data_IF_615191720226
#
_entry.id   IF_615191720226
#
_cell.length_a   1.000
_cell.length_b   1.000
_cell.length_c   1.000
_cell.angle_alpha   90.00
_cell.angle_beta   90.00
_cell.angle_gamma   90.00
#
_symmetry.space_group_name_H-M   'P 1'
#
loop_
_entity.id
_entity.type
_entity.pdbx_description
1 polymer ?
#
# COMPACT_ATOMS: atom_id res chain seq x y z
N UNK A 1 -14.92 -22.63 19.73
CA UNK A 1 -14.00 -22.48 20.33
C UNK A 1 -13.58 -21.23 20.37
N UNK A 2 -13.73 -20.19 20.96
CA UNK A 2 -13.63 -18.53 20.84
C UNK A 2 -12.28 -18.22 21.20
N UNK A 3 -11.89 -18.17 20.21
CA UNK A 3 -10.04 -17.39 19.93
C UNK A 3 -9.97 -16.03 20.53
N UNK A 4 -9.73 -15.92 21.41
CA UNK A 4 -9.23 -14.71 22.28
C UNK A 4 -8.67 -13.59 21.33
N UNK A 5 -9.50 -13.15 20.83
CA UNK A 5 -8.93 -11.74 19.16
C UNK A 5 -7.45 -11.08 20.02
N UNK A 6 -7.66 -11.04 21.46
CA UNK A 6 -6.64 -10.14 21.83
C UNK A 6 -5.51 -11.02 21.86
N UNK A 7 -5.64 -12.24 22.27
CA UNK A 7 -4.13 -13.21 22.05
C UNK A 7 -3.08 -12.61 20.42
N UNK A 8 -3.96 -12.12 19.79
CA UNK A 8 -2.69 -11.49 18.46
C UNK A 8 -1.98 -10.25 19.15
N UNK A 9 -2.15 -9.73 20.14
CA UNK A 9 -1.77 -8.72 20.33
C UNK A 9 0.20 -9.04 20.48
N UNK A 10 0.49 -10.20 20.13
CA UNK A 10 1.97 -10.26 19.89
C UNK A 10 2.32 -9.16 18.76
N UNK A 11 2.79 -7.93 18.81
CA UNK A 11 2.60 -6.92 17.88
C UNK A 11 4.54 -7.18 18.00
N UNK A 12 5.14 -8.26 17.48
CA UNK A 12 6.13 -8.14 16.69
C UNK A 12 6.98 -7.15 15.91
N UNK A 13 7.43 -6.05 16.07
CA UNK A 13 8.03 -4.94 15.82
C UNK A 13 7.47 -4.01 15.23
N UNK A 14 5.84 -3.68 15.83
CA UNK A 14 4.97 -2.77 15.75
C UNK A 14 3.96 -2.80 14.79
N UNK A 15 2.86 -1.83 14.69
CA UNK A 15 1.71 -2.25 13.83
C UNK A 15 1.79 -1.95 12.38
N UNK A 16 2.84 -0.92 12.28
CA UNK A 16 3.44 -0.89 10.94
C UNK A 16 3.96 -2.14 10.11
N UNK A 17 4.46 -2.80 10.75
CA UNK A 17 4.97 -4.32 10.71
C UNK A 17 4.34 -5.17 10.19
N UNK A 18 3.31 -5.19 11.18
CA UNK A 18 1.80 -6.08 11.19
C UNK A 18 1.16 -5.51 9.86
N UNK A 19 1.36 -4.53 9.20
CA UNK A 19 0.27 -4.31 8.41
C UNK A 19 0.86 -4.28 7.53
N UNK A 20 2.23 -4.62 6.84
CA UNK A 20 3.39 -4.68 5.59
C UNK A 20 2.71 -6.34 5.58
N UNK A 21 3.32 -7.04 6.63
CA UNK A 21 2.65 -8.10 6.80
C UNK A 21 1.26 -8.74 6.07
N UNK A 22 0.38 -8.03 6.76
CA UNK A 22 -1.01 -8.50 5.71
C UNK A 22 -1.25 -8.13 4.54
N UNK A 23 -0.36 -6.90 4.39
CA UNK A 23 -0.47 -6.90 2.55
C UNK A 23 0.42 -7.90 1.76
N UNK A 24 1.66 -8.25 2.65
CA UNK A 24 2.03 -8.67 2.14
C UNK A 24 1.34 -10.66 1.43
N UNK A 25 0.86 -10.91 2.57
CA UNK A 25 -0.12 -11.83 2.28
C UNK A 25 -1.65 -11.83 1.38
N UNK A 26 -1.82 -10.32 1.36
CA UNK A 26 -2.83 -10.38 0.43
C UNK A 26 -2.08 -10.27 -0.97
N UNK A 27 -1.21 -9.76 -1.25
CA UNK A 27 -0.46 -9.57 -2.53
C UNK A 27 -0.19 -10.62 -3.23
N UNK A 28 0.47 -11.74 -2.42
CA UNK A 28 0.79 -13.08 -2.82
C UNK A 28 -0.63 -14.25 -2.20
N UNK A 29 -1.39 -13.43 -2.28
CA UNK A 29 -3.00 -14.48 -2.26
C UNK A 29 -2.71 -15.73 -1.17
N UNK A 30 -1.68 -15.92 0.35
CA UNK A 30 -1.60 -16.48 1.20
C UNK A 30 -1.89 -16.32 2.42
N UNK A 31 -3.74 -16.19 2.98
CA UNK A 31 -3.83 -15.78 4.15
C UNK A 31 -3.62 -16.63 5.38
N UNK A 32 -3.34 -16.09 6.32
CA UNK A 32 -2.52 -16.69 7.54
C UNK A 32 -4.44 -17.56 8.20
N UNK A 33 -5.19 -16.88 7.98
CA UNK A 33 -6.58 -18.14 8.59
C UNK A 33 -7.56 -17.68 7.42
N UNK A 34 -9.39 -18.27 7.64
CA UNK A 34 -10.43 -18.28 7.25
C UNK A 34 -10.66 -16.63 6.98
N UNK A 35 -10.99 -15.91 8.06
CA UNK A 35 -11.80 -14.80 8.28
C UNK A 35 -10.36 -13.47 7.48
N UNK A 36 -8.87 -13.63 7.46
CA UNK A 36 -8.39 -12.95 6.62
C UNK A 36 -8.79 -13.22 4.80
N UNK A 37 -8.73 -14.61 4.64
CA UNK A 37 -9.35 -15.18 3.27
C UNK A 37 -10.45 -14.23 2.75
N UNK A 38 -11.33 -14.03 4.09
CA UNK A 38 -12.79 -13.22 3.76
C UNK A 38 -12.79 -11.89 3.36
N UNK A 39 -11.86 -11.51 4.29
CA UNK A 39 -11.77 -10.12 3.76
C UNK A 39 -10.81 -9.76 2.68
N UNK A 40 -9.47 -10.50 2.27
CA UNK A 40 -8.95 -10.26 1.16
C UNK A 40 -10.37 -10.35 -0.36
N UNK A 41 -10.89 -11.15 0.19
CA UNK A 41 -12.13 -11.21 -0.78
C UNK A 41 -13.55 -9.94 -0.80
N UNK A 42 -13.40 -9.38 -0.17
CA UNK A 42 -14.36 -8.19 0.03
C UNK A 42 -13.81 -6.99 -0.31
N UNK A 43 -11.95 -6.78 -0.40
CA UNK A 43 -11.58 -5.97 -0.92
C UNK A 43 -11.80 -5.68 -2.45
N UNK A 44 -12.74 -4.27 -2.86
CA UNK A 44 -13.21 -4.18 -4.02
C UNK A 44 -11.75 -3.63 -5.16
N UNK A 45 -10.86 -4.17 -5.59
CA UNK A 45 -9.49 -4.36 -6.39
C UNK A 45 -10.05 -3.73 -7.40
N UNK A 46 -11.15 -4.28 -8.36
CA UNK A 46 -11.67 -3.51 -9.67
C UNK A 46 -11.86 -2.07 -9.55
N UNK A 47 -12.73 -1.66 -8.46
CA UNK A 47 -13.20 -0.20 -8.59
C UNK A 47 -11.47 0.35 -8.31
N UNK A 48 -10.79 -0.18 -7.33
CA UNK A 48 -9.28 0.95 -7.07
C UNK A 48 -8.41 0.73 -8.14
N UNK A 49 -8.46 -0.17 -9.02
CA UNK A 49 -7.98 -0.15 -9.99
C UNK A 49 -8.34 0.74 -11.44
N UNK A 50 -9.91 0.84 -11.43
CA UNK A 50 -10.51 1.94 -12.06
C UNK A 50 -10.04 2.96 -12.06
N UNK A 51 -9.87 3.49 -10.60
CA UNK A 51 -9.69 4.49 -9.80
C UNK A 51 -8.49 5.24 -10.20
N UNK A 52 -7.59 4.38 -10.35
CA UNK A 52 -5.96 3.85 -11.06
C UNK A 52 -5.44 4.55 -11.85
N UNK A 53 -6.87 4.80 -12.68
CA UNK A 53 -6.59 5.19 -14.32
C UNK A 53 -6.05 7.11 -14.18
N UNK A 54 -6.58 7.66 -13.05
CA UNK A 54 -5.92 9.15 -12.44
C UNK A 54 -4.62 8.98 -11.88
N UNK A 55 -4.09 10.11 -12.33
CA UNK A 55 -2.68 10.02 -10.94
C UNK A 55 -3.49 10.88 -10.01
N UNK A 56 -2.73 10.21 -8.93
CA UNK A 56 -3.18 10.49 -7.32
C UNK A 56 -2.16 10.26 -6.37
N UNK A 57 -1.78 11.45 -5.57
CA UNK A 57 -1.25 11.44 -4.24
C UNK A 57 -1.34 9.54 -3.31
N UNK A 58 -2.90 9.29 -2.89
CA UNK A 58 -3.33 8.44 -2.56
C UNK A 58 -3.34 7.44 -3.25
N UNK A 59 -2.52 6.99 -3.48
CA UNK A 59 -2.35 5.28 -4.56
C UNK A 59 -3.60 4.27 -4.09
N UNK A 60 -3.11 3.07 -4.92
CA UNK A 60 -4.05 2.03 -4.77
C UNK A 60 -3.45 1.33 -3.54
N UNK A 61 -1.86 1.40 -3.75
CA UNK A 61 -1.51 0.99 -2.33
C UNK A 61 -2.19 1.30 -1.01
N UNK A 62 -2.24 2.72 -0.76
CA UNK A 62 -2.71 3.32 0.32
C UNK A 62 -4.22 3.14 0.40
N UNK A 63 -4.86 3.05 -0.68
CA UNK A 63 -6.27 2.46 -0.18
C UNK A 63 -6.53 0.90 0.07
N UNK A 64 -6.16 0.34 -0.27
CA UNK A 64 -5.57 -1.15 0.44
C UNK A 64 -4.98 -1.57 1.86
N UNK A 65 -4.16 -0.63 1.86
CA UNK A 65 -3.54 -0.60 3.30
C UNK A 65 -4.87 -0.12 4.40
N UNK A 66 -5.35 0.97 3.86
CA UNK A 66 -6.31 1.79 5.02
C UNK A 66 -7.38 0.66 4.70
N UNK A 67 -8.22 -0.03 4.27
CA UNK A 67 -8.62 -0.96 4.26
C UNK A 67 -8.81 -2.04 5.23
N UNK A 68 -7.47 -2.77 4.82
CA UNK A 68 -6.19 -3.88 5.71
C UNK A 68 -6.90 -2.72 7.09
N UNK A 69 -6.10 -2.00 7.76
CA UNK A 69 -5.97 -0.94 8.80
C UNK A 69 -7.14 -1.03 9.64
N UNK A 70 -7.90 -0.64 8.61
CA UNK A 70 -9.02 -0.39 9.38
C UNK A 70 -9.92 -1.73 9.93
N UNK A 71 -9.75 -2.54 9.37
CA UNK A 71 -10.34 -3.83 9.42
C UNK A 71 -9.26 -4.44 10.99
N UNK A 72 -7.77 -4.67 10.62
CA UNK A 72 -7.47 -5.43 11.78
C UNK A 72 -6.78 -4.46 12.83
N UNK A 73 -7.22 -3.21 12.42
CA UNK A 73 -6.92 -2.22 13.82
C UNK A 73 -7.84 -1.57 14.67
N UNK A 74 -8.93 -1.14 13.51
CA UNK A 74 -10.17 -0.79 14.06
C UNK A 74 -11.11 -1.32 14.43
N UNK A 75 -11.98 -2.07 12.90
CA UNK A 75 -12.73 -2.74 13.44
C UNK A 75 -12.72 -3.69 14.56
N UNK A 76 -12.03 -4.96 14.38
CA UNK A 76 -12.07 -6.07 15.54
C UNK A 76 -11.47 -5.69 17.11
N UNK A 77 -10.28 -4.68 16.65
CA UNK A 77 -9.47 -4.92 17.73
C UNK A 77 -10.37 -2.80 18.31
N UNK A 78 -10.26 -2.22 18.50
CA UNK A 78 -10.77 -1.31 19.19
C UNK A 78 -12.50 -0.85 18.57
N UNK A 79 -13.11 -1.12 17.45
CA UNK A 79 -14.64 -0.74 17.34
C UNK A 79 -15.64 -2.20 18.09
N UNK A 80 -15.06 -3.44 17.82
CA UNK A 80 -15.80 -4.73 18.40
C UNK A 80 -15.83 -4.96 20.14
N UNK A 81 -15.83 -4.15 20.58
CA UNK A 81 -15.64 -4.65 21.84
C UNK A 81 -16.48 -5.55 22.57
N UNK A 82 -17.58 -4.87 22.49
CA UNK A 82 -18.79 -6.41 22.60
C UNK A 82 -18.62 -7.89 22.96
N UNK A 83 -17.67 -7.87 22.20
CA UNK A 83 -16.90 -9.68 22.18
C UNK A 83 -15.56 -9.62 23.41
N UNK A 84 -15.23 -8.32 24.10
CA UNK A 84 -14.08 -8.52 24.42
C UNK A 84 -14.50 -9.38 26.18
N UNK A 85 -13.41 -10.45 26.39
CA UNK A 85 -13.91 -10.90 27.49
C UNK A 85 -12.96 -10.40 29.00
N UNK A 86 -12.12 -9.45 28.39
CA UNK A 86 -11.59 -8.65 28.96
C UNK A 86 -11.21 -7.25 28.92
N UNK A 87 -12.08 -6.27 29.50
CA UNK A 87 -12.31 -4.96 28.72
C UNK A 87 -11.04 -3.74 28.99
N UNK A 88 -10.01 -4.49 29.75
CA UNK A 88 -8.62 -4.16 30.12
C UNK A 88 -7.73 -4.54 29.15
N UNK A 89 -7.91 -5.70 28.31
CA UNK A 89 -7.24 -6.50 27.61
C UNK A 89 -7.09 -5.39 26.40
N UNK A 90 -8.21 -4.96 26.25
CA UNK A 90 -8.74 -3.82 24.87
C UNK A 90 -8.26 -2.37 25.67
N UNK A 91 -8.18 -2.26 26.89
CA UNK A 91 -7.93 -0.85 27.30
C UNK A 91 -6.11 -0.62 27.32
N UNK A 92 -5.81 -1.98 27.70
CA UNK A 92 -4.13 -2.00 26.75
C UNK A 92 -4.00 -1.57 25.64
N UNK A 93 -4.68 -2.48 24.87
CA UNK A 93 -4.60 -2.18 23.63
C UNK A 93 -4.54 -0.69 22.66
N UNK A 94 -5.29 -0.51 23.12
CA UNK A 94 -5.92 0.93 22.78
C UNK A 94 -4.68 1.91 23.65
N UNK A 95 -4.07 1.80 24.51
CA UNK A 95 -3.06 2.52 25.45
C UNK A 95 -1.41 2.22 24.35
N UNK A 96 -1.34 0.76 24.11
CA UNK A 96 -0.15 0.97 23.44
C UNK A 96 -0.10 1.61 22.09
N UNK A 97 -1.58 1.35 20.78
CA UNK A 97 -1.66 2.05 19.50
C UNK A 97 -1.47 3.54 19.66
N UNK A 98 -1.43 4.18 20.51
CA UNK A 98 -1.86 5.62 20.14
C UNK A 98 -0.16 6.19 20.14
N UNK A 99 0.34 5.30 20.74
CA UNK A 99 1.78 6.46 20.64
C UNK A 99 2.33 6.08 18.82
N UNK A 100 2.15 4.88 18.25
CA UNK A 100 2.21 4.34 17.32
C UNK A 100 1.70 5.52 16.26
N UNK A 101 0.87 5.97 16.49
CA UNK A 101 -0.35 7.02 15.93
C UNK A 101 0.32 8.41 15.94
N UNK A 102 1.63 8.56 16.82
CA UNK A 102 1.55 9.87 17.52
C UNK A 102 1.19 10.39 18.26
N UNK A 103 -0.08 9.84 18.84
CA UNK A 103 -1.31 10.72 19.47
C UNK A 103 -0.61 10.34 21.25
N UNK A 104 -0.88 10.83 22.18
CA UNK A 104 -0.63 10.90 23.82
C UNK A 104 -1.61 9.90 24.24
N UNK A 105 -1.08 8.93 24.57
CA UNK A 105 -2.64 8.32 25.01
C UNK A 105 -3.24 8.38 26.15
N UNK A 106 -4.49 8.22 25.90
CA UNK A 106 -5.51 9.37 27.09
C UNK A 106 -5.60 8.27 28.20
N UNK A 107 -5.55 9.13 29.19
CA UNK A 107 -5.03 8.16 30.66
C UNK A 107 -6.50 6.97 30.68
N UNK A 108 -7.73 7.52 30.32
CA UNK A 108 -8.62 6.66 30.64
C UNK A 108 -8.28 5.48 30.22
N UNK A 109 -7.28 4.92 29.40
CA UNK A 109 -7.00 3.82 29.06
C UNK A 109 -6.07 3.35 30.21
N UNK A 110 -5.65 3.69 30.78
CA UNK A 110 -4.85 3.22 31.96
C UNK A 110 -5.09 3.11 33.56
N UNK A 111 -6.70 3.44 33.69
CA UNK A 111 -7.43 3.55 34.44
C UNK A 111 -8.25 1.88 34.81
N UNK A 112 -8.05 0.85 35.86
CA UNK A 112 -8.87 -0.16 36.26
C UNK A 112 -9.99 0.03 36.33
N UNK A 113 -11.36 0.92 35.52
CA UNK A 113 -12.36 1.08 35.26
C UNK A 113 -13.20 0.53 34.56
N UNK A 114 -14.10 -0.09 34.14
CA UNK A 114 -14.60 -0.69 33.15
C UNK A 114 -15.41 0.49 32.31
N UNK A 115 -16.17 1.32 33.37
CA UNK A 115 -17.35 2.28 32.77
C UNK A 115 -16.32 3.41 32.05
N UNK A 116 -14.93 4.03 32.91
CA UNK A 116 -14.29 4.86 32.27
C UNK A 116 -13.66 4.57 30.97
N UNK A 117 -13.39 3.28 30.96
CA UNK A 117 -13.09 2.63 29.80
C UNK A 117 -13.53 2.65 28.39
N UNK A 118 -15.06 1.96 28.41
CA UNK A 118 -16.18 2.44 27.52
C UNK A 118 -16.74 3.57 27.00
N UNK A 119 -16.40 4.40 28.16
CA UNK A 119 -16.99 6.35 27.41
C UNK A 119 -15.68 6.85 27.25
N UNK A 120 -13.98 6.49 26.96
CA UNK A 120 -12.99 6.52 26.28
C UNK A 120 -13.02 6.48 24.86
N UNK A 121 -13.59 4.90 25.19
CA UNK A 121 -13.55 3.94 23.34
C UNK A 121 -14.65 5.11 22.51
N UNK A 122 -15.48 5.43 23.11
CA UNK A 122 -16.37 6.35 22.73
C UNK A 122 -16.06 7.71 21.98
N UNK A 123 -15.36 8.35 23.48
CA UNK A 123 -14.58 10.11 23.40
C UNK A 123 -13.41 10.04 21.78
N UNK A 124 -13.25 8.77 22.08
CA UNK A 124 -11.80 8.80 20.74
C UNK A 124 -11.99 8.31 20.17
N UNK A 125 -12.31 7.75 19.28
CA UNK A 125 -12.95 6.86 18.44
C UNK A 125 -12.33 7.34 17.17
N UNK A 126 -13.08 8.67 16.84
CA UNK A 126 -12.65 9.24 15.66
C UNK A 126 -11.42 9.71 15.37
N UNK A 127 -10.73 10.01 16.53
CA UNK A 127 -9.37 10.48 16.94
C UNK A 127 -8.27 8.89 16.85
N UNK A 128 -8.58 8.11 17.35
CA UNK A 128 -8.25 6.59 16.82
C UNK A 128 -8.41 6.45 15.44
N UNK A 129 -9.32 6.12 14.98
CA UNK A 129 -9.54 6.15 13.60
C UNK A 129 -8.31 7.22 12.33
N UNK A 130 -8.55 8.85 12.89
CA UNK A 130 -7.89 9.10 11.97
C UNK A 130 -6.47 8.76 12.25
N UNK A 131 -6.06 8.61 12.89
CA UNK A 131 -4.59 8.19 13.65
C UNK A 131 -3.93 6.95 13.49
N UNK A 132 -4.63 6.02 12.69
CA UNK A 132 -4.72 4.98 11.55
C UNK A 132 -4.07 5.07 10.48
N UNK A 133 -4.19 6.56 10.12
CA UNK A 133 -3.46 6.78 8.68
C UNK A 133 -1.98 7.24 8.58
N UNK A 134 -1.51 7.38 10.64
CA UNK A 134 -0.41 7.59 10.73
C UNK A 134 0.36 5.82 10.33
N UNK A 135 0.16 4.82 10.87
CA UNK A 135 0.44 3.77 10.55
C UNK A 135 0.59 3.14 9.31
N UNK A 136 -0.51 3.80 8.70
CA UNK A 136 -0.80 3.33 7.20
C UNK A 136 0.86 3.83 6.41
N UNK A 137 0.46 5.31 6.80
CA UNK A 137 1.84 5.78 5.84
C UNK A 137 3.17 5.57 5.77
N UNK A 138 3.56 5.40 7.15
CA UNK A 138 4.02 4.54 7.63
C UNK A 138 4.41 3.06 7.03
N UNK A 139 3.48 2.37 6.92
CA UNK A 139 3.56 0.90 6.01
C UNK A 139 4.03 1.48 5.24
N UNK A 140 2.91 1.91 4.08
CA UNK A 140 3.09 2.76 2.48
C UNK A 140 5.10 3.36 2.45
N UNK A 141 5.98 3.74 3.26
CA UNK A 141 7.18 4.22 2.83
C UNK A 141 8.15 3.47 2.87
N UNK A 142 7.95 2.24 3.61
CA UNK A 142 8.97 1.19 3.71
C UNK A 142 8.43 0.49 2.33
N UNK A 143 7.16 0.08 2.26
CA UNK A 143 6.85 -0.68 0.83
C UNK A 143 6.92 0.28 -0.57
N UNK A 144 6.88 1.24 -0.37
CA UNK A 144 7.48 2.34 -1.51
C UNK A 144 8.81 1.80 -2.32
N UNK A 145 9.91 1.35 -1.37
CA UNK A 145 10.74 1.16 -1.24
C UNK A 145 10.91 -0.30 -2.21
N UNK A 146 10.13 -1.51 -2.11
CA UNK A 146 10.32 -2.83 -2.26
C UNK A 146 9.31 -2.80 -3.67
N UNK A 147 10.23 -2.93 -4.35
CA UNK A 147 9.99 -2.26 -6.14
C UNK A 147 9.43 -3.61 -6.83
N UNK A 148 10.17 -5.41 -5.79
CA UNK A 148 9.41 -6.04 -6.18
C UNK A 148 7.99 -6.03 -5.98
N UNK A 149 7.24 -6.18 -4.60
CA UNK A 149 6.05 -6.37 -4.22
C UNK A 149 5.64 -5.10 -4.67
N UNK A 150 5.86 -3.83 -5.33
CA UNK A 150 5.09 -2.65 -5.68
C UNK A 150 4.92 -3.22 -7.36
N UNK A 151 5.83 -4.76 -8.18
CA UNK A 151 5.33 -4.49 -9.32
C UNK A 151 4.50 -6.02 -9.04
N UNK A 152 4.39 -6.89 -8.04
CA UNK A 152 3.60 -7.81 -8.28
C UNK A 152 1.77 -7.51 -7.79
N UNK A 153 1.96 -6.41 -6.64
CA UNK A 153 0.90 -5.76 -6.43
C UNK A 153 0.38 -5.30 -7.80
N UNK A 154 1.13 -4.29 -8.58
CA UNK A 154 0.57 -4.30 -9.84
C UNK A 154 0.03 -5.06 -10.79
N UNK A 155 0.60 -5.96 -11.01
CA UNK A 155 -0.02 -7.18 -11.36
C UNK A 155 -1.02 -7.50 -11.21
N UNK A 156 -1.39 -7.40 -10.17
CA UNK A 156 -2.67 -8.28 -9.20
C UNK A 156 -3.98 -7.26 -9.69
N UNK A 157 -3.00 -5.80 -9.88
CA UNK A 157 -4.47 -4.70 -10.37
C UNK A 157 -4.55 -5.09 -11.69
N UNK A 158 -3.56 -5.19 -12.30
CA UNK A 158 -3.89 -5.43 -13.85
C UNK A 158 -4.75 -6.33 -14.26
N UNK A 159 -5.06 -7.99 -13.63
CA UNK A 159 -5.97 -8.32 -13.54
C UNK A 159 -7.12 -8.34 -13.66
N UNK A 160 -7.62 -7.32 -12.67
CA UNK A 160 -9.04 -6.60 -13.14
C UNK A 160 -9.59 -6.00 -13.78
N UNK A 161 -8.20 -5.14 -14.40
CA UNK A 161 -8.63 -4.56 -15.97
C UNK A 161 -8.88 -5.21 -17.22
N UNK A 162 -7.56 -5.94 -16.92
CA UNK A 162 -7.64 -6.72 -18.40
C UNK A 162 -8.77 -7.40 -19.06
N UNK A 163 -9.72 -8.24 -18.27
CA UNK A 163 -10.63 -8.48 -18.70
C UNK A 163 -11.74 -8.17 -19.00
N UNK A 164 -11.87 -6.60 -18.81
CA UNK A 164 -12.98 -5.45 -18.77
C UNK A 164 -12.66 -5.08 -20.56
N UNK A 165 -14.44 -4.73 -20.91
CA UNK A 165 -14.43 -4.49 -22.02
C UNK A 165 -15.09 -3.16 -22.09
N UNK A 166 -15.06 -2.32 -23.51
CA UNK A 166 -14.84 -0.90 -23.74
C UNK A 166 -15.83 -0.49 -23.27
N UNK A 167 -16.97 -1.61 -24.30
CA UNK A 167 -18.63 -1.37 -23.97
C UNK A 167 -19.07 -1.34 -23.02
N UNK A 168 -19.03 -2.08 -21.80
CA UNK A 168 -19.11 -1.99 -20.99
C UNK A 168 -18.77 -0.94 -19.48
N UNK A 169 -17.37 -0.72 -20.25
CA UNK A 169 -16.78 0.26 -18.98
C UNK A 169 -16.17 0.87 -20.18
N UNK A 170 -16.93 2.94 -20.36
CA UNK A 170 -16.21 3.05 -21.73
C UNK A 170 -15.06 4.42 -21.24
N UNK A 171 -14.87 4.33 -19.80
CA UNK A 171 -14.03 5.08 -19.31
C UNK A 171 -12.70 4.16 -19.56
N UNK A 172 -12.52 3.13 -20.54
CA UNK A 172 -11.38 2.34 -20.85
C UNK A 172 -11.18 3.04 -22.52
N UNK A 173 -9.96 2.73 -22.77
CA UNK A 173 -9.21 3.33 -24.08
C UNK A 173 -9.60 2.36 -25.02
N UNK A 174 -9.36 1.07 -24.51
CA UNK A 174 -9.78 -0.44 -25.73
C UNK A 174 -10.08 -1.31 -24.55
N UNK A 175 -10.72 -2.31 -24.64
CA UNK A 175 -10.32 -3.60 -24.12
C UNK A 175 -9.73 -3.60 -23.17
N UNK A 176 -9.37 -4.41 -22.20
CA UNK A 176 -8.32 -4.52 -21.07
C UNK A 176 -7.24 -2.90 -20.71
N UNK A 177 -7.45 -1.98 -20.95
CA UNK A 177 -6.55 -0.75 -21.37
C UNK A 177 -7.45 0.40 -20.63
N UNK A 178 -6.88 1.03 -19.81
CA UNK A 178 -7.10 2.61 -19.45
C UNK A 178 -6.10 3.59 -20.35
N UNK A 179 -6.58 4.65 -20.33
CA UNK A 179 -6.07 5.71 -20.92
C UNK A 179 -4.77 6.10 -20.66
N UNK A 180 -3.41 6.25 -21.51
CA UNK A 180 -1.95 6.83 -20.75
C UNK A 180 -2.69 8.03 -20.33
N UNK A 181 -1.33 8.87 -19.47
CA UNK A 181 -1.87 10.32 -18.66
C UNK A 181 -1.39 10.94 -20.01
N UNK A 182 -1.87 12.15 -20.36
CA UNK A 182 -1.13 12.93 -21.15
C UNK A 182 -0.13 13.92 -19.76
N UNK A 183 -0.25 13.85 -18.77
CA UNK A 183 0.83 14.37 -17.84
C UNK A 183 1.35 13.76 -17.02
N UNK A 184 2.50 14.10 -16.55
CA UNK A 184 3.27 12.99 -15.51
C UNK A 184 3.28 14.54 -14.58
N UNK A 185 2.92 14.52 -13.16
CA UNK A 185 2.92 15.92 -12.04
C UNK A 185 4.58 16.09 -11.79
N UNK A 186 4.98 16.69 -11.64
CA UNK A 186 6.25 17.58 -10.68
C UNK A 186 6.65 16.48 -9.42
N UNK A 187 5.72 16.35 -8.88
CA UNK A 187 5.81 16.09 -7.34
C UNK A 187 5.79 14.75 -7.62
N UNK A 188 5.46 13.22 -8.73
CA UNK A 188 5.16 11.97 -8.93
C UNK A 188 6.70 11.85 -9.39
N UNK A 189 7.25 12.35 -10.81
CA UNK A 189 8.21 12.98 -11.40
C UNK A 189 9.65 12.98 -10.42
N UNK A 190 9.26 13.96 -9.29
CA UNK A 190 10.45 14.19 -8.28
C UNK A 190 10.78 12.69 -7.02
N UNK A 191 9.36 12.32 -6.64
CA UNK A 191 9.21 10.75 -5.72
C UNK A 191 9.64 10.07 -6.70
N UNK A 192 9.51 9.65 -7.77
CA UNK A 192 10.72 8.44 -8.76
C UNK A 192 12.00 8.69 -8.51
N UNK A 193 12.41 9.58 -9.13
CA UNK A 193 13.88 10.07 -9.16
C UNK A 193 14.46 9.73 -7.86
N UNK A 194 13.69 10.27 -6.32
CA UNK A 194 14.44 10.00 -5.38
C UNK A 194 14.06 8.41 -4.79
N UNK A 195 12.65 7.55 -5.07
CA UNK A 195 13.43 5.99 -4.71
C UNK A 195 14.04 5.48 -5.96
N UNK A 196 14.15 6.07 -7.05
CA UNK A 196 15.03 5.26 -7.89
C UNK A 196 16.76 5.41 -7.93
N UNK A 197 16.87 6.29 -6.81
CA UNK A 197 18.06 7.31 -6.96
C UNK A 197 18.33 7.59 -8.17
N UNK A 198 17.77 8.07 -9.12
CA UNK A 198 18.46 8.94 -10.74
C UNK A 198 19.11 7.95 -11.37
N UNK A 199 18.34 6.11 -10.94
CA UNK A 199 18.85 5.40 -11.67
C UNK A 199 17.93 4.79 -12.43
N UNK A 200 18.43 4.03 -13.70
CA UNK A 200 17.41 2.91 -14.74
C UNK A 200 16.93 1.85 -13.89
N UNK A 201 15.83 1.58 -13.72
CA UNK A 201 14.97 0.86 -12.95
C UNK A 201 15.45 -0.69 -13.64
N UNK A 202 15.79 -0.98 -14.85
CA UNK A 202 16.02 -1.99 -15.50
C UNK A 202 17.55 -2.29 -15.36
N UNK A 203 17.99 -1.71 -15.18
CA UNK A 203 19.58 -1.82 -16.17
C UNK A 203 20.99 -0.86 -14.89
N UNK A 204 20.26 0.13 -13.85
CA UNK A 204 21.10 0.40 -13.07
C UNK A 204 21.97 1.68 -13.52
N UNK A 205 21.92 1.79 -14.15
CA UNK A 205 22.46 3.22 -15.20
C UNK A 205 22.14 3.98 -14.73
N UNK A 206 23.36 5.08 -13.96
CA UNK A 206 22.05 6.69 -13.71
C UNK A 206 22.06 7.26 -14.74
N UNK A 207 21.07 7.96 -14.64
CA UNK A 207 20.19 9.12 -15.94
C UNK A 207 19.77 10.38 -15.27
N UNK A 208 19.96 10.30 -14.03
CA UNK A 208 19.01 11.78 -13.25
C UNK A 208 20.34 11.71 -12.63
N UNK A 209 21.57 12.42 -12.46
CA UNK A 209 22.42 12.66 -11.58
C UNK A 209 22.73 14.04 -11.63
N UNK A 210 23.77 14.99 -10.92
CA UNK A 210 24.64 16.12 -10.67
C UNK A 210 25.92 14.96 -11.65
N UNK A 211 26.28 14.21 -11.78
CA UNK A 211 27.54 13.49 -12.19
C UNK A 211 26.93 13.22 -13.71
N UNK A 212 26.29 13.57 -13.95
CA UNK A 212 25.47 13.30 -15.64
C UNK A 212 25.59 14.38 -16.34
N UNK A 213 26.35 14.18 -17.47
CA UNK A 213 26.26 15.50 -18.28
C UNK A 213 24.83 15.85 -18.99
N UNK A 214 24.32 14.76 -19.16
CA UNK A 214 23.10 14.56 -20.15
C UNK A 214 21.60 13.84 -18.98
N UNK A 215 21.11 14.71 -18.33
CA UNK A 215 20.21 14.13 -17.88
C UNK A 215 19.00 13.82 -18.81
N UNK A 216 18.91 12.45 -19.22
CA UNK A 216 18.25 11.62 -20.23
C UNK A 216 17.17 10.55 -19.76
N UNK A 217 15.93 10.66 -19.02
CA UNK A 217 15.26 9.54 -18.36
C UNK A 217 13.64 9.49 -19.01
N UNK A 218 13.36 8.24 -18.75
CA UNK A 218 12.09 8.12 -19.12
C UNK A 218 10.72 7.71 -17.46
N UNK A 219 9.94 7.76 -18.08
CA UNK A 219 8.95 7.36 -16.88
C UNK A 219 8.21 6.33 -17.49
N UNK A 220 8.35 5.04 -17.16
CA UNK A 220 8.01 3.85 -17.72
C UNK A 220 6.71 3.44 -16.56
N UNK A 221 6.17 2.27 -17.01
CA UNK A 221 5.26 1.54 -16.68
C UNK A 221 5.50 0.72 -16.00
N UNK A 222 5.31 -0.67 -14.61
CA UNK A 222 6.45 -1.31 -14.45
C UNK A 222 5.40 -2.89 -15.11
N UNK A 223 3.90 -2.61 -14.90
CA UNK A 223 3.13 -3.58 -15.75
C UNK A 223 2.85 -2.32 -16.95
N UNK A 224 2.59 -2.58 -17.77
CA UNK A 224 2.07 -1.89 -19.17
C UNK A 224 0.88 -2.19 -19.06
N UNK A 225 0.34 -0.67 -19.80
CA UNK A 225 -0.98 -0.69 -20.01
C UNK A 225 -1.86 -1.70 -21.12
N UNK A 226 -1.13 -2.58 -21.77
CA UNK A 226 -1.37 -3.03 -22.60
C UNK A 226 -1.65 -4.22 -21.81
N UNK A 227 -1.02 -4.70 -21.01
CA UNK A 227 -1.45 -6.17 -19.98
C UNK A 227 -2.03 -5.57 -18.70
N UNK A 228 -3.25 -4.37 -18.96
CA UNK A 228 -4.33 -3.91 -18.15
C UNK A 228 -3.38 -3.03 -16.63
N UNK A 229 -2.42 -3.06 -16.82
CA UNK A 229 -1.71 -1.78 -16.22
C UNK A 229 -1.70 -0.57 -15.63
N UNK A 230 -2.22 0.37 -14.49
CA UNK A 230 -2.62 1.40 -14.27
C UNK A 230 -1.85 2.20 -14.13
N UNK A 231 -2.51 3.61 -13.87
CA UNK A 231 -1.17 4.81 -14.09
C UNK A 231 -1.18 5.24 -12.74
N UNK A 232 -1.58 4.18 -11.70
CA UNK A 232 -0.54 4.43 -10.37
C UNK A 232 0.59 4.72 -10.13
N UNK A 233 1.00 5.66 -9.27
CA UNK A 233 2.33 5.97 -8.87
C UNK A 233 2.74 5.32 -8.66
N UNK A 234 2.55 4.19 -7.56
CA UNK A 234 3.14 2.86 -7.65
C UNK A 234 3.81 1.68 -8.73
N UNK A 235 3.33 2.00 -9.90
CA UNK A 235 3.10 1.72 -11.27
C UNK A 235 4.39 1.82 -12.23
N UNK A 236 4.94 3.41 -11.68
CA UNK A 236 5.88 4.00 -12.68
C UNK A 236 7.17 3.97 -11.93
N UNK A 237 8.36 4.09 -12.84
CA UNK A 237 9.32 3.44 -12.87
C UNK A 237 10.31 5.21 -13.25
N UNK A 238 11.38 5.10 -12.92
CA UNK A 238 12.59 5.72 -14.49
C UNK A 238 13.51 4.34 -14.92
N UNK A 239 13.70 5.22 -16.12
CA UNK A 239 13.99 3.92 -17.40
C UNK A 239 15.17 5.20 -18.05
N UNK A 240 16.06 4.45 -18.26
CA UNK A 240 16.94 4.58 -19.99
C UNK A 240 15.97 4.69 -21.42
N UNK A 241 16.59 5.30 -22.20
CA UNK A 241 15.60 5.57 -23.16
C UNK A 241 16.24 3.75 -24.51
N UNK A 242 16.87 3.25 -23.97
CA UNK A 242 17.72 1.74 -24.52
C UNK A 242 16.30 1.24 -23.51
N UNK A 243 16.69 1.01 -22.51
CA UNK A 243 15.69 -0.37 -21.76
C UNK A 243 14.48 0.16 -21.87
N UNK A 244 13.78 1.19 -21.86
CA UNK A 244 12.28 1.60 -22.28
C UNK A 244 11.66 1.16 -23.74
N UNK A 245 12.76 1.10 -24.75
CA UNK A 245 12.77 0.58 -25.82
C UNK A 245 12.61 -0.62 -25.94
N UNK A 246 13.03 -1.10 -25.43
CA UNK A 246 13.55 -3.03 -25.64
C UNK A 246 12.53 -3.92 -24.85
N UNK A 247 11.91 -2.90 -23.95
CA UNK A 247 10.83 -3.50 -22.54
C UNK A 247 9.22 -3.31 -23.55
N UNK A 248 8.94 -2.51 -24.20
CA UNK A 248 7.86 -2.33 -24.83
C UNK A 248 6.81 -2.60 -24.27
N UNK A 249 5.60 -3.26 -24.50
CA UNK A 249 4.74 -3.64 -24.12
C UNK A 249 5.55 -5.09 -23.18
N UNK A 250 6.27 -5.42 -23.09
CA UNK A 250 6.69 -6.63 -22.08
C UNK A 250 6.45 -6.31 -20.53
N UNK A 251 6.12 -7.48 -20.11
CA UNK A 251 6.73 -7.73 -18.41
C UNK A 251 8.20 -7.46 -18.32
N UNK A 252 8.88 -7.73 -17.71
CA UNK A 252 9.92 -7.64 -17.20
C UNK A 252 10.06 -8.39 -15.97
N UNK A 253 11.41 -8.96 -15.73
CA UNK A 253 11.14 -9.25 -14.11
C UNK A 253 11.98 -8.21 -13.38
N UNK A 254 11.48 -7.77 -12.33
CA UNK A 254 12.04 -6.97 -11.16
C UNK A 254 12.95 -7.70 -10.19
N UNK A 255 13.29 -6.83 -9.62
CA UNK A 255 14.19 -7.67 -8.32
C UNK A 255 14.60 -6.47 -7.90
N UNK A 256 14.42 -6.91 -6.25
CA UNK A 256 14.47 -6.02 -5.07
C UNK A 256 16.16 -6.06 -4.56
N UNK A 257 17.11 -6.50 -5.75
CA UNK A 257 18.17 -6.68 -5.42
C UNK A 257 19.12 -5.22 -5.47
N UNK A 258 19.89 -4.78 -4.58
CA UNK A 258 20.67 -3.52 -4.57
C UNK A 258 21.60 -3.73 -5.30
N UNK A 259 21.60 -2.78 -6.72
CA UNK A 259 23.02 -2.68 -7.68
C UNK A 259 23.54 -1.90 -7.30
N UNK A 260 24.27 -1.80 -6.24
CA UNK A 260 25.47 -0.91 -6.72
C UNK A 260 25.74 -0.51 -8.17
N UNK A 261 26.00 1.35 -8.47
CA UNK A 261 26.74 1.28 -9.66
C UNK A 261 28.03 0.58 -9.76
N UNK A 262 28.47 0.00 -10.88
CA UNK A 262 29.32 -0.75 -11.08
C UNK A 262 30.11 0.77 -10.98
N UNK A 263 31.44 0.65 -10.35
CA UNK A 263 32.23 1.51 -10.30
C UNK A 263 32.75 1.20 -11.62
N UNK A 264 32.81 2.76 -12.22
CA UNK A 264 33.51 3.13 -13.58
C UNK A 264 34.99 2.66 -13.19
#
# INVERSE_FOLDING_TARGET
MSAKKNQKFLISGGPANNLIATLERYVYDNPSCTNEALHFSDLNLREIALQSSVISETTALHKILNELAYIDFYLYLYDDIDWCENIFDFANYAAEMFPWMNIATPIEFTLKDKEIVHAAREKYAKMFLGGITQIVNSAFAYLWMRKQLLHDFNLKLSREISPLLKNVHPELASDGKIHRPSYIPKWLRDALLHRDRGSCHYCGTLVASPLVQNQDFQIDHMVPLALGGTNDPTNFVISCGTCNNQKSAKLQSISDAFHWPNRF
#
